data_IF_544981190246
#
_entry.id   IF_544981190246
#
_cell.length_a   1.000
_cell.length_b   1.000
_cell.length_c   1.000
_cell.angle_alpha   90.00
_cell.angle_beta   90.00
_cell.angle_gamma   90.00
#
_symmetry.space_group_name_H-M   'P 1'
#
loop_
_entity.id
_entity.type
_entity.pdbx_description
1 polymer ?
#
# COMPACT_ATOMS: atom_id res chain seq x y z
N UNK A 1 -16.78 16.18 17.83
CA UNK A 1 -16.73 15.31 16.03
C UNK A 1 -15.21 15.74 16.01
N UNK A 2 -14.55 14.28 16.43
CA UNK A 2 -12.79 14.41 16.59
C UNK A 2 -12.92 13.68 14.70
N UNK A 3 -12.22 15.13 14.32
CA UNK A 3 -11.43 14.62 12.28
C UNK A 3 -10.79 13.46 12.15
N UNK A 4 -10.83 12.04 11.83
CA UNK A 4 -9.71 10.93 12.10
C UNK A 4 -9.55 11.43 10.74
N UNK A 5 -7.93 12.37 9.91
CA UNK A 5 -7.10 11.89 9.12
C UNK A 5 -6.42 11.25 8.83
N UNK A 6 -6.30 10.01 7.90
CA UNK A 6 -5.66 9.42 7.57
C UNK A 6 -4.62 9.83 6.07
N UNK A 7 -3.17 10.36 6.28
CA UNK A 7 -2.59 10.69 5.24
C UNK A 7 -1.50 9.47 4.91
N UNK A 8 -1.55 8.76 3.79
CA UNK A 8 -1.04 7.97 3.69
C UNK A 8 0.40 8.74 2.20
N UNK A 9 1.56 8.54 2.19
CA UNK A 9 2.09 8.82 1.21
C UNK A 9 3.19 7.97 1.03
N UNK A 10 4.66 8.04 0.11
CA UNK A 10 5.48 6.91 -0.40
C UNK A 10 6.67 7.31 0.77
N UNK A 11 6.50 7.52 2.15
CA UNK A 11 7.21 7.59 3.37
C UNK A 11 7.41 6.12 3.78
N UNK A 12 8.65 5.79 4.36
CA UNK A 12 8.90 4.69 4.55
C UNK A 12 10.02 3.99 4.58
N UNK A 13 10.25 2.68 5.01
CA UNK A 13 11.98 2.15 4.70
C UNK A 13 11.86 1.84 3.80
N UNK A 14 13.46 2.48 3.70
CA UNK A 14 14.13 1.93 2.40
C UNK A 14 14.30 0.67 2.14
N UNK A 15 14.57 0.56 0.76
CA UNK A 15 14.37 -1.40 0.04
C UNK A 15 15.27 -2.07 0.88
N UNK A 16 15.60 -2.80 1.26
CA UNK A 16 16.27 -3.66 1.32
C UNK A 16 17.00 -4.30 0.02
N UNK A 17 18.37 -4.97 0.26
CA UNK A 17 18.98 -5.19 -1.07
C UNK A 17 18.22 -6.24 -1.81
N UNK A 18 17.48 -6.74 -1.36
CA UNK A 18 16.81 -8.03 -2.59
C UNK A 18 15.48 -7.11 -2.50
N UNK A 19 14.90 -6.58 -2.18
CA UNK A 19 13.07 -5.78 -2.55
C UNK A 19 13.87 -4.85 -3.91
N UNK A 20 15.07 -4.07 -3.57
CA UNK A 20 16.07 -2.99 -4.39
C UNK A 20 15.66 -4.01 -5.88
N UNK A 21 16.84 -5.26 -5.70
CA UNK A 21 16.76 -5.88 -7.15
C UNK A 21 15.56 -6.30 -7.72
N UNK A 22 14.66 -7.16 -6.90
CA UNK A 22 13.35 -7.10 -7.28
C UNK A 22 12.55 -6.11 -7.78
N UNK A 23 12.47 -4.98 -7.78
CA UNK A 23 12.22 -3.87 -8.02
C UNK A 23 12.80 -3.22 -9.61
N UNK A 24 14.01 -3.60 -9.45
CA UNK A 24 15.12 -3.71 -11.29
C UNK A 24 14.27 -4.31 -11.80
N UNK A 25 13.83 -6.27 -11.58
CA UNK A 25 13.51 -6.84 -12.44
C UNK A 25 11.98 -6.89 -12.49
N UNK A 26 11.11 -5.85 -11.74
CA UNK A 26 9.91 -5.94 -12.01
C UNK A 26 9.27 -4.95 -13.17
N UNK A 27 10.61 -4.26 -13.24
CA UNK A 27 10.35 -3.15 -14.65
C UNK A 27 9.97 -3.77 -15.75
N UNK A 28 10.74 -5.42 -16.29
CA UNK A 28 11.26 -5.83 -17.56
C UNK A 28 10.25 -7.15 -16.55
N UNK A 29 9.60 -7.64 -15.97
CA UNK A 29 8.38 -8.22 -16.32
C UNK A 29 6.89 -8.16 -15.87
N UNK A 30 6.73 -7.25 -16.14
CA UNK A 30 5.35 -6.33 -16.02
C UNK A 30 4.21 -7.38 -16.50
N UNK A 31 4.37 -7.82 -17.43
CA UNK A 31 3.76 -8.64 -18.26
C UNK A 31 3.21 -10.51 -17.30
N UNK A 32 3.48 -10.32 -16.27
CA UNK A 32 4.21 -11.88 -15.48
C UNK A 32 3.26 -12.05 -14.56
N UNK A 33 3.17 -10.59 -14.04
CA UNK A 33 2.73 -10.29 -12.13
C UNK A 33 1.48 -9.52 -12.43
N UNK A 34 0.36 -9.71 -11.37
CA UNK A 34 -0.61 -8.92 -11.72
C UNK A 34 -0.60 -7.63 -10.81
N UNK A 35 -1.31 -6.80 -11.72
CA UNK A 35 -1.32 -5.14 -11.36
C UNK A 35 -2.83 -4.89 -10.64
N UNK A 36 -2.35 -4.82 -8.89
CA UNK A 36 -3.66 -4.10 -8.39
C UNK A 36 -3.78 -2.66 -8.96
N UNK A 37 -4.76 -1.58 -8.94
CA UNK A 37 -5.01 -0.53 -9.17
C UNK A 37 -6.18 -0.17 -8.32
N UNK A 38 -5.57 0.72 -7.51
CA UNK A 38 -6.84 1.60 -7.03
C UNK A 38 -7.44 2.75 -7.23
N UNK A 39 -8.04 2.27 -8.12
CA UNK A 39 -8.24 3.72 -8.68
C UNK A 39 -9.80 4.18 -9.09
N UNK A 40 -10.66 3.44 -8.56
CA UNK A 40 -11.93 3.45 -7.82
C UNK A 40 -12.51 3.16 -6.41
N UNK A 41 -13.58 3.95 -6.08
CA UNK A 41 -13.88 3.54 -4.41
C UNK A 41 -13.83 2.31 -3.97
N UNK A 42 -12.72 2.36 -2.89
CA UNK A 42 -12.07 1.08 -1.88
C UNK A 42 -12.38 1.38 -0.46
N UNK A 43 -12.50 0.03 0.20
CA UNK A 43 -12.50 -0.43 1.85
C UNK A 43 -10.93 -0.58 2.30
N UNK A 44 -10.51 0.08 3.41
CA UNK A 44 -9.26 0.44 3.58
C UNK A 44 -9.60 -0.19 5.32
N UNK A 45 -8.13 -1.02 5.56
CA UNK A 45 -7.79 -0.95 6.86
C UNK A 45 -6.23 -0.47 7.51
N UNK A 46 -6.20 0.02 8.76
CA UNK A 46 -5.33 -0.11 9.86
C UNK A 46 -5.02 -0.61 10.72
N UNK A 47 -4.41 -1.56 11.02
CA UNK A 47 -4.03 -2.40 12.20
C UNK A 47 -2.70 -2.59 12.87
N UNK A 48 -2.30 -2.85 14.04
CA UNK A 48 -1.54 -2.93 14.71
C UNK A 48 -1.48 -4.69 14.97
N UNK A 49 -0.66 -5.76 14.37
CA UNK A 49 -0.70 -6.77 14.34
C UNK A 49 -2.02 -7.27 13.75
N UNK A 50 -3.00 -7.94 14.65
CA UNK A 50 -4.61 -8.40 14.39
C UNK A 50 -5.59 -7.43 14.82
N UNK A 51 -4.93 -6.55 15.27
CA UNK A 51 -5.91 -5.46 16.07
C UNK A 51 -6.21 -3.94 15.03
N UNK A 52 -7.55 -3.78 14.65
CA UNK A 52 -7.87 -3.15 14.03
C UNK A 52 -7.56 -1.83 14.83
N UNK A 53 -6.93 -0.60 14.04
CA UNK A 53 -6.91 0.69 15.32
C UNK A 53 -8.49 1.55 13.91
N UNK A 54 -8.05 1.42 12.74
CA UNK A 54 -9.71 1.99 11.71
C UNK A 54 -9.30 1.04 10.84
N UNK A 55 -10.96 1.04 10.24
CA UNK A 55 -11.80 0.78 9.19
C UNK A 55 -12.22 1.54 8.45
N UNK A 56 -12.26 2.14 7.18
CA UNK A 56 -12.54 3.07 6.40
C UNK A 56 -13.06 3.16 4.94
N UNK A 57 -13.40 4.17 4.37
CA UNK A 57 -13.79 3.90 2.80
C UNK A 57 -13.12 5.07 2.27
N UNK A 58 -12.26 4.81 0.91
CA UNK A 58 -11.78 5.93 -0.08
C UNK A 58 -12.87 5.88 -1.37
N UNK A 59 -13.36 7.20 -1.48
CA UNK A 59 -14.11 7.36 -2.30
C UNK A 59 -13.85 8.44 -3.48
#
# INVERSE_FOLDING_TARGET
>A
MDLRLVLVDEEGRELDPIAAKVKGMMFTLRNIYPVFQADHPFVYGVFRGSQPILIGQYC
#
